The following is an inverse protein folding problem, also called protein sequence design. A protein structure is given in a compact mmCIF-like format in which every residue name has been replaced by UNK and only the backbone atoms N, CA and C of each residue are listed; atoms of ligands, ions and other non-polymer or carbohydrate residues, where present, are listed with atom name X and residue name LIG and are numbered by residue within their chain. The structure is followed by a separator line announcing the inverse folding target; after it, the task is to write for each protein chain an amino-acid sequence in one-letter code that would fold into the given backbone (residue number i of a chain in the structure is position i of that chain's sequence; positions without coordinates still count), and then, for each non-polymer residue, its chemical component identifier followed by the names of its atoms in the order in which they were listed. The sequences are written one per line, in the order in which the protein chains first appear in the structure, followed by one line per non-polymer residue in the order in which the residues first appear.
data_IF_088368243526
#
_entry.id   IF_088368243526
#
_cell.length_a   1.000
_cell.length_b   1.000
_cell.length_c   1.000
_cell.angle_alpha   90.00
_cell.angle_beta   90.00
_cell.angle_gamma   90.00
#
_symmetry.space_group_name_H-M   'P 1'
#
loop_
_entity.id
_entity.type
_entity.pdbx_description
1 polymer ?
#
# COMPACT_ATOMS: atom_id res chain seq x y z
N UNK A 1 15.39 20.01 -23.38
CA UNK A 1 14.47 18.94 -22.77
C UNK A 1 15.48 18.15 -21.20
N UNK A 2 15.08 18.94 -20.48
CA UNK A 2 15.71 18.50 -19.06
C UNK A 2 15.78 17.02 -18.59
N UNK A 3 16.74 15.58 -18.88
CA UNK A 3 16.61 14.64 -18.20
C UNK A 3 16.57 14.79 -16.50
N UNK A 4 15.48 14.73 -16.39
CA UNK A 4 15.26 14.87 -14.70
C UNK A 4 16.19 13.40 -13.99
N UNK A 5 17.50 13.69 -13.32
CA UNK A 5 17.92 13.09 -12.76
C UNK A 5 17.73 11.82 -12.01
N UNK A 6 17.03 10.72 -12.85
CA UNK A 6 16.11 9.60 -11.53
C UNK A 6 17.26 9.47 -10.22
N UNK A 7 16.81 10.40 -9.17
CA UNK A 7 17.53 9.99 -8.09
C UNK A 7 17.21 8.94 -7.23
N UNK A 8 18.39 8.26 -6.59
CA UNK A 8 18.16 7.41 -5.54
C UNK A 8 17.42 7.99 -4.34
N UNK A 9 17.75 9.16 -4.11
CA UNK A 9 16.38 10.00 -3.09
C UNK A 9 15.54 10.39 -3.13
N UNK A 10 14.83 10.02 -2.59
CA UNK A 10 13.25 10.34 -2.67
C UNK A 10 12.93 11.94 -2.59
N UNK A 11 12.40 12.14 -3.53
CA UNK A 11 11.61 13.78 -3.26
C UNK A 11 11.01 13.89 -1.88
N UNK A 12 10.36 15.34 -1.91
CA UNK A 12 9.49 15.90 -0.68
C UNK A 12 8.53 15.31 -0.90
N UNK A 13 7.80 14.44 0.44
CA UNK A 13 6.74 13.95 0.66
C UNK A 13 5.55 14.86 0.08
N UNK A 14 4.73 14.54 -0.85
CA UNK A 14 3.70 15.43 -1.08
C UNK A 14 2.61 16.21 -0.32
N UNK A 15 2.14 17.51 -0.03
CA UNK A 15 1.19 17.22 1.28
C UNK A 15 0.35 16.59 1.58
N UNK A 16 -0.53 15.94 0.02
CA UNK A 16 -2.02 14.69 0.41
C UNK A 16 -0.95 13.18 1.34
N UNK A 17 0.20 12.78 0.46
CA UNK A 17 0.61 11.74 1.32
C UNK A 17 0.86 12.25 3.16
N UNK A 18 1.88 13.13 3.30
CA UNK A 18 2.02 13.80 4.48
C UNK A 18 0.76 14.13 5.80
N UNK A 19 -0.08 14.42 5.02
CA UNK A 19 -1.54 14.00 5.54
C UNK A 19 -2.38 13.27 5.72
N UNK A 20 -2.00 12.40 4.72
CA UNK A 20 -3.28 10.77 5.68
C UNK A 20 -2.03 10.18 6.31
N UNK A 21 -0.90 10.03 5.84
CA UNK A 21 0.09 9.31 6.98
C UNK A 21 1.17 10.52 7.59
N UNK A 22 1.35 10.96 8.27
CA UNK A 22 2.28 12.22 8.99
C UNK A 22 2.90 11.13 9.84
N UNK A 23 3.40 10.28 10.38
CA UNK A 23 3.90 9.63 10.98
C UNK A 23 5.04 8.79 9.81
N UNK A 24 4.85 8.66 8.70
CA UNK A 24 5.46 7.61 7.88
C UNK A 24 6.77 8.71 7.40
N UNK A 25 7.91 7.12 7.27
CA UNK A 25 9.11 8.11 7.34
C UNK A 25 9.25 7.26 6.02
N UNK A 26 10.73 7.93 5.39
CA UNK A 26 11.32 7.21 3.66
C UNK A 26 11.99 5.66 4.67
N UNK A 27 11.53 4.86 4.22
CA UNK A 27 12.26 3.24 4.34
C UNK A 27 13.39 2.48 3.65
N UNK A 28 12.65 2.96 2.05
CA UNK A 28 13.57 2.52 0.91
C UNK A 28 13.18 3.02 -0.12
N UNK A 29 13.92 2.95 -1.34
CA UNK A 29 13.96 3.09 -2.83
C UNK A 29 13.93 1.77 -3.66
N UNK A 30 13.22 1.39 -4.41
CA UNK A 30 13.16 -0.02 -5.22
C UNK A 30 13.44 0.60 -6.73
N UNK A 31 14.53 0.27 -7.37
CA UNK A 31 14.19 0.25 -8.99
C UNK A 31 13.34 -0.18 -9.56
N UNK A 32 12.05 0.55 -10.18
CA UNK A 32 11.04 -0.08 -10.74
C UNK A 32 11.18 0.01 -12.09
N UNK A 33 12.26 -1.20 -12.66
CA UNK A 33 12.34 -0.93 -14.13
C UNK A 33 12.24 -2.22 -14.97
N UNK A 34 11.64 -1.90 -16.17
CA UNK A 34 11.07 -2.67 -17.21
C UNK A 34 11.51 -2.13 -18.35
N UNK A 35 12.09 -0.77 -18.44
CA UNK A 35 11.97 0.35 -19.96
C UNK A 35 13.32 -0.06 -20.80
N UNK A 36 12.83 -0.55 -21.98
CA UNK A 36 14.19 -0.46 -22.64
C UNK A 36 14.97 0.21 -22.86
N UNK A 37 14.76 1.59 -22.53
CA UNK A 37 16.17 2.61 -22.43
C UNK A 37 16.85 2.35 -20.84
N UNK A 38 17.85 2.05 -21.37
CA UNK A 38 18.91 1.96 -19.72
C UNK A 38 19.31 2.99 -19.03
N UNK A 39 19.13 4.09 -19.76
CA UNK A 39 19.12 5.56 -18.96
C UNK A 39 17.76 6.19 -18.50
N UNK A 40 16.62 5.57 -18.56
CA UNK A 40 15.54 5.76 -18.21
C UNK A 40 15.49 4.79 -16.81
N UNK A 41 15.47 5.49 -15.60
CA UNK A 41 15.39 4.57 -14.44
C UNK A 41 13.98 5.09 -13.44
N UNK A 42 12.95 4.16 -13.35
CA UNK A 42 12.05 4.38 -12.38
C UNK A 42 11.98 3.92 -11.34
N UNK A 43 11.84 5.22 -9.61
CA UNK A 43 12.08 4.36 -8.62
C UNK A 43 10.65 4.37 -8.00
N UNK A 44 10.16 3.59 -7.41
CA UNK A 44 9.15 2.81 -6.28
C UNK A 44 9.85 3.83 -4.76
N UNK A 45 9.69 4.56 -4.40
CA UNK A 45 9.89 5.14 -2.91
C UNK A 45 8.72 4.77 -1.91
N UNK A 46 9.23 3.96 -0.88
CA UNK A 46 8.56 3.11 0.01
C UNK A 46 8.69 3.93 1.37
N UNK A 47 7.51 4.51 1.95
CA UNK A 47 7.32 4.96 3.40
C UNK A 47 6.65 4.25 4.30
N UNK A 48 7.31 4.56 5.32
CA UNK A 48 6.86 3.49 6.86
C UNK A 48 6.38 4.57 7.86
N UNK A 49 5.19 4.14 8.47
CA UNK A 49 4.86 4.34 10.16
C UNK A 49 4.10 3.84 10.77
N UNK A 50 4.38 3.96 12.13
CA UNK A 50 3.42 3.46 12.92
C UNK A 50 2.60 4.66 13.62
N UNK A 51 1.29 3.84 13.67
CA UNK A 51 0.21 4.42 14.76
C UNK A 51 -0.76 3.32 15.68
N UNK A 52 -0.96 4.00 16.09
CA UNK A 52 -1.96 3.43 17.39
C UNK A 52 -3.34 3.06 16.90
N UNK A 53 -3.60 2.00 17.05
CA UNK A 53 -4.77 1.00 16.07
C UNK A 53 -5.59 1.95 17.08
N UNK A 54 -7.66 2.58 16.36
CA UNK A 54 -8.01 2.53 17.24
C UNK A 54 -9.31 2.70 15.93
N UNK A 55 -10.50 2.25 15.97
CA UNK A 55 -11.61 2.46 15.32
C UNK A 55 -11.32 4.49 14.47
N UNK A 56 -11.44 3.84 13.39
CA UNK A 56 -11.47 5.68 12.67
C UNK A 56 -9.99 5.84 12.31
N UNK A 57 -8.77 5.44 12.83
CA UNK A 57 -7.57 5.87 12.73
C UNK A 57 -6.97 5.78 11.58
N UNK A 58 -7.45 4.88 10.30
CA UNK A 58 -6.90 4.47 9.40
C UNK A 58 -7.99 4.99 7.93
N UNK A 59 -9.64 5.68 8.65
CA UNK A 59 -10.15 6.23 7.48
C UNK A 59 -9.48 6.70 6.33
N UNK A 60 -8.53 8.09 6.60
CA UNK A 60 -8.01 9.02 5.68
C UNK A 60 -7.36 8.22 4.71
N UNK A 61 -6.78 7.15 5.07
CA UNK A 61 -5.95 6.17 4.23
C UNK A 61 -6.67 5.80 3.20
N UNK A 62 -7.99 5.06 3.85
CA UNK A 62 -8.57 3.79 3.16
C UNK A 62 -9.73 4.44 2.44
N UNK A 63 -10.00 6.11 2.85
CA UNK A 63 -10.71 6.51 1.68
C UNK A 63 -9.79 7.11 0.31
N UNK A 64 -8.69 7.55 0.73
CA UNK A 64 -7.51 7.75 -0.15
C UNK A 64 -7.38 6.77 -1.33
N UNK A 65 -7.50 5.41 -0.24
CA UNK A 65 -7.20 4.27 -1.41
C UNK A 65 -8.53 4.07 -2.18
N UNK A 66 -9.58 4.18 -2.02
CA UNK A 66 -10.77 4.01 -2.30
C UNK A 66 -11.15 4.99 -3.45
N UNK A 67 -10.94 6.51 -3.46
CA UNK A 67 -10.89 7.16 -4.52
C UNK A 67 -9.35 7.13 -5.43
N UNK A 68 -8.56 6.67 -5.54
CA UNK A 68 -7.24 6.67 -6.05
C UNK A 68 -6.97 7.64 -6.09
N UNK A 69 -7.15 8.17 -4.85
CA UNK A 69 -5.74 9.25 -4.04
C UNK A 69 -4.44 9.00 -4.02
N UNK A 70 -4.29 8.04 -3.21
CA UNK A 70 -3.22 6.85 -3.48
C UNK A 70 -3.32 5.35 -3.34
N UNK A 71 -2.14 5.15 -3.76
CA UNK A 71 -1.90 4.05 -4.31
C UNK A 71 -0.83 2.98 -3.39
N UNK A 72 -0.94 1.62 -3.60
CA UNK A 72 0.50 0.96 -2.97
C UNK A 72 0.42 1.00 -1.74
N UNK A 73 -1.14 0.84 -0.73
CA UNK A 73 -0.72 1.04 0.27
C UNK A 73 -1.38 -0.42 1.22
N UNK A 74 -0.11 -0.33 2.54
CA UNK A 74 -0.04 -1.92 3.11
C UNK A 74 -0.47 -1.60 4.30
N UNK A 75 -1.30 -2.34 5.00
CA UNK A 75 -1.41 -2.25 6.72
C UNK A 75 -1.10 -3.28 7.71
N UNK A 76 -0.04 -3.65 8.70
CA UNK A 76 0.29 -4.52 9.17
C UNK A 76 0.39 -4.45 10.29
N UNK A 77 0.28 -5.73 11.31
CA UNK A 77 1.12 -5.71 12.54
C UNK A 77 2.34 -5.39 12.80
N UNK A 78 3.18 -4.93 13.78
CA UNK A 78 4.66 -4.81 14.03
C UNK A 78 5.48 -5.95 13.76
N UNK A 79 4.50 -7.18 13.85
CA UNK A 79 5.38 -8.51 12.92
C UNK A 79 5.23 -8.92 12.17
N UNK A 80 4.78 -8.56 10.83
CA UNK A 80 4.22 -8.61 9.47
C UNK A 80 3.88 -10.08 9.38
N UNK A 81 2.66 -10.78 10.51
CA UNK A 81 1.69 -11.41 10.65
C UNK A 81 0.57 -11.60 9.66
N UNK A 82 0.13 -10.43 9.25
CA UNK A 82 -0.85 -10.35 8.56
C UNK A 82 -0.73 -8.73 7.65
N UNK A 83 -0.72 -8.76 6.60
CA UNK A 83 -0.93 -8.07 5.79
C UNK A 83 -2.14 -7.30 5.38
N UNK A 84 -2.82 -6.20 5.51
CA UNK A 84 -3.93 -6.17 4.40
C UNK A 84 -3.95 -4.70 3.35
N UNK A 85 -4.06 -4.95 2.10
CA UNK A 85 -3.67 -4.33 0.83
C UNK A 85 -5.14 -3.68 0.69
N UNK A 86 -5.70 -2.67 0.44
CA UNK A 86 -6.68 -2.00 0.17
C UNK A 86 -6.50 -1.48 -1.43
N UNK A 87 -7.31 -1.79 -1.77
CA UNK A 87 -7.59 -0.58 -3.59
C UNK A 87 -8.71 -0.01 -3.45
N UNK A 88 -9.24 0.63 -5.05
CA UNK A 88 -10.50 0.50 -5.34
C UNK A 88 -11.18 -0.51 -6.00
N UNK A 89 -12.21 -0.97 -5.50
CA UNK A 89 -13.09 -2.03 -5.25
C UNK A 89 -12.51 -2.90 -4.50
N UNK A 90 -12.01 -2.91 -3.62
CA UNK A 90 -11.72 -3.92 -2.58
C UNK A 90 -10.38 -4.23 -1.94
N UNK A 91 -9.91 -5.27 -1.32
CA UNK A 91 -9.03 -5.40 -0.77
C UNK A 91 -8.47 -6.96 0.09
N UNK A 92 -6.98 -6.89 -0.21
CA UNK A 92 -6.67 -8.12 0.14
C UNK A 92 -5.99 -8.52 1.40
N UNK A 93 -6.15 -9.67 1.90
CA UNK A 93 -5.59 -9.55 3.34
C UNK A 93 -4.59 -11.20 3.26
N UNK A 94 -3.59 -11.35 3.10
CA UNK A 94 -1.99 -12.01 3.44
C UNK A 94 -2.34 -12.16 4.64
N UNK A 95 -2.44 -13.68 4.96
CA UNK A 95 -2.21 -14.49 6.31
C UNK A 95 -0.92 -15.21 6.48
N UNK A 96 0.05 -15.25 7.43
CA UNK A 96 1.08 -16.02 7.68
C UNK A 96 0.65 -18.33 7.56
N UNK A 97 -0.75 -18.38 7.61
CA UNK A 97 -1.24 -19.78 7.42
C UNK A 97 -2.66 -19.80 6.81
N UNK A 98 -2.63 -20.85 6.12
CA UNK A 98 -3.59 -20.98 5.28
C UNK A 98 -5.35 -21.58 6.00
N UNK A 99 -4.85 -21.99 7.48
CA UNK A 99 -6.37 -22.14 8.47
C UNK A 99 -6.61 -20.15 8.72
N UNK A 100 -5.38 -19.58 9.28
CA UNK A 100 -6.21 -18.17 9.15
C UNK A 100 -7.28 -17.63 8.15
N UNK A 101 -6.41 -17.51 7.37
CA UNK A 101 -7.19 -16.96 6.00
C UNK A 101 -8.39 -17.43 5.50
N UNK A 102 -8.61 -19.16 5.66
CA UNK A 102 -10.51 -19.55 5.52
C UNK A 102 -10.96 -19.06 6.58
N UNK A 103 -10.83 -19.04 8.12
CA UNK A 103 -11.17 -18.19 8.89
C UNK A 103 -11.61 -17.21 8.91
N UNK A 104 -10.46 -16.03 7.87
CA UNK A 104 -11.20 -14.87 7.42
C UNK A 104 -12.55 -15.10 6.14
N UNK A 105 -12.14 -16.00 5.37
CA UNK A 105 -13.18 -16.09 4.18
C UNK A 105 -14.21 -16.40 5.11
N UNK A 106 -14.15 -17.28 6.04
CA UNK A 106 -15.44 -17.59 6.85
C UNK A 106 -16.44 -16.23 7.53
N UNK A 107 -15.64 -15.53 8.05
CA UNK A 107 -16.43 -14.52 9.08
C UNK A 107 -16.59 -13.59 8.30
N UNK A 108 -15.98 -13.52 6.68
CA UNK A 108 -16.23 -12.38 6.06
C UNK A 108 -17.14 -12.67 4.87
N UNK A 109 -17.53 -13.86 5.06
CA UNK A 109 -18.23 -14.23 3.22
C UNK A 109 -19.11 -13.26 2.56
N UNK A 110 -19.39 -13.00 3.42
CA UNK A 110 -20.39 -11.29 2.47
C UNK A 110 -19.05 -10.34 2.03
N UNK A 111 -18.02 -10.57 1.95
CA UNK A 111 -17.49 -9.25 1.66
C UNK A 111 -16.42 -9.84 0.49
N UNK A 112 -16.62 -11.29 0.00
CA UNK A 112 -15.92 -12.45 -1.17
C UNK A 112 -16.66 -11.41 -2.36
N UNK A 113 -15.32 -11.10 -3.58
CA UNK A 113 -16.04 -10.75 -4.93
C UNK A 113 -16.65 -11.88 -5.63
N UNK A 114 -18.08 -11.96 -6.31
CA UNK A 114 -18.81 -12.43 -6.71
C UNK A 114 -18.30 -12.88 -8.17
N UNK A 115 -17.46 -12.19 -8.13
CA UNK A 115 -16.54 -12.37 -9.91
C UNK A 115 -15.65 -13.69 -9.55
N UNK A 116 -15.97 -14.97 -10.68
CA UNK A 116 -15.22 -16.13 -11.21
C UNK A 116 -13.56 -16.21 -10.41
N UNK A 117 -13.18 -14.89 -10.83
CA UNK A 117 -11.17 -14.64 -10.73
C UNK A 117 -11.35 -14.24 -9.20
N UNK A 118 -12.13 -13.88 -8.16
CA UNK A 118 -11.83 -13.38 -6.80
C UNK A 118 -11.70 -12.38 -7.18
N UNK A 119 -12.03 -11.44 -7.94
CA UNK A 119 -11.47 -9.75 -7.94
C UNK A 119 -12.88 -9.53 -8.03
#
# INVERSE_FOLDING_TARGET
MTALMACSFPPERAEFDTRINPNAQHWTSLLTDDDPDPDFKVFTHLYAGRTNWQPGSLDPVLRAAANWETTGVMFSDGRLTRIYHPYDGGSDVLCTASFERDELRERHADWLSSHPSGL
#
